data_IF_775392510738
#
_entry.id   IF_775392510738
#
_cell.length_a   1.000
_cell.length_b   1.000
_cell.length_c   1.000
_cell.angle_alpha   90.00
_cell.angle_beta   90.00
_cell.angle_gamma   90.00
#
_symmetry.space_group_name_H-M   'P 1'
#
loop_
_entity.id
_entity.type
_entity.pdbx_description
1 polymer ?
#
# COMPACT_ATOMS: atom_id res chain seq x y z
N UNK A 1 18.85 -10.12 24.35
CA UNK A 1 17.98 -9.18 24.70
C UNK A 1 16.83 -9.43 23.29
N UNK A 2 15.49 -9.73 23.30
CA UNK A 2 14.90 -10.04 21.79
C UNK A 2 14.53 -8.28 21.62
N UNK A 3 14.68 -7.39 20.92
CA UNK A 3 14.62 -6.19 20.66
C UNK A 3 13.20 -6.07 20.40
N UNK A 4 12.87 -4.95 21.52
CA UNK A 4 11.39 -4.96 21.66
C UNK A 4 10.91 -4.65 20.61
N UNK A 5 8.96 -5.31 20.07
CA UNK A 5 8.37 -5.06 18.89
C UNK A 5 8.20 -3.61 18.78
N UNK A 6 8.15 -3.25 17.59
CA UNK A 6 8.19 -1.72 17.79
C UNK A 6 6.39 -1.53 16.99
N UNK A 7 5.73 -1.03 18.20
CA UNK A 7 4.21 -1.75 18.13
C UNK A 7 3.78 -0.31 16.74
N UNK A 8 4.20 0.45 16.88
CA UNK A 8 3.97 1.70 16.03
C UNK A 8 4.08 2.02 14.43
N UNK A 9 4.66 0.45 14.50
CA UNK A 9 4.84 0.21 13.27
C UNK A 9 4.10 -0.68 12.42
N UNK A 10 3.51 -1.54 13.72
CA UNK A 10 2.09 -2.42 13.22
C UNK A 10 0.99 -2.02 13.47
N UNK A 11 1.16 -0.81 14.01
CA UNK A 11 -0.17 -0.08 13.82
C UNK A 11 -0.65 0.90 12.82
N UNK A 12 1.25 1.55 12.23
CA UNK A 12 1.31 2.05 10.86
C UNK A 12 0.54 1.08 10.02
N UNK A 13 0.90 0.00 9.81
CA UNK A 13 0.30 -0.78 8.84
C UNK A 13 -1.18 -0.92 8.78
N UNK A 14 -1.58 -1.62 9.58
CA UNK A 14 -2.95 -2.19 9.58
C UNK A 14 -3.93 -0.64 9.59
N UNK A 15 -3.45 -0.06 10.26
CA UNK A 15 -4.45 1.46 9.95
C UNK A 15 -3.90 2.05 8.46
N UNK A 16 -3.14 2.26 7.45
CA UNK A 16 -2.80 2.25 6.63
C UNK A 16 -3.19 1.54 5.37
N UNK A 17 -3.53 0.09 5.89
CA UNK A 17 -4.54 -1.01 5.24
C UNK A 17 -5.67 -0.62 5.29
N UNK A 18 -6.39 0.08 6.38
CA UNK A 18 -7.42 0.01 6.53
C UNK A 18 -8.13 1.36 5.90
N UNK A 19 -7.10 2.11 5.34
CA UNK A 19 -7.25 4.02 4.96
C UNK A 19 -6.58 3.03 3.47
N UNK A 20 -6.33 1.92 3.01
CA UNK A 20 -6.44 1.56 1.56
C UNK A 20 -7.42 1.00 1.16
N UNK A 21 -8.27 0.24 1.53
CA UNK A 21 -9.57 -0.69 1.70
C UNK A 21 -10.49 0.83 1.57
N UNK A 22 -10.60 2.03 2.40
CA UNK A 22 -10.95 2.95 2.05
C UNK A 22 -11.32 3.73 0.85
N UNK A 23 -9.87 4.14 0.90
CA UNK A 23 -9.56 4.18 -1.06
C UNK A 23 -9.65 3.96 -1.70
N UNK A 24 -10.08 2.72 -1.84
CA UNK A 24 -10.64 2.01 -2.85
C UNK A 24 -11.99 2.23 -3.09
N UNK A 25 -12.83 1.80 -2.13
CA UNK A 25 -14.18 2.47 -1.64
C UNK A 25 -14.47 3.96 -2.62
N UNK A 26 -13.81 4.58 -2.26
CA UNK A 26 -14.03 6.10 -2.70
C UNK A 26 -13.46 5.62 -4.48
N UNK A 27 -12.64 5.17 -4.62
CA UNK A 27 -11.96 5.16 -6.14
C UNK A 27 -13.26 4.32 -6.90
N UNK A 28 -13.76 3.43 -6.55
CA UNK A 28 -14.60 3.32 -7.11
C UNK A 28 -15.25 3.22 -7.87
N UNK A 29 -15.92 4.71 -7.73
CA UNK A 29 -17.38 5.75 -7.61
C UNK A 29 -15.89 7.06 -7.99
N UNK A 30 -14.67 7.76 -8.70
CA UNK A 30 -14.48 8.78 -8.32
C UNK A 30 -14.95 9.51 -9.79
N UNK A 31 -14.59 10.93 -10.50
CA UNK A 31 -14.74 11.34 -11.28
C UNK A 31 -14.11 11.62 -11.97
N UNK A 32 -12.28 11.88 -11.47
CA UNK A 32 -11.20 12.06 -11.68
C UNK A 32 -10.08 11.13 -12.23
N UNK A 33 -9.96 10.03 -11.74
CA UNK A 33 -9.41 8.90 -12.61
C UNK A 33 -10.39 7.61 -12.76
N UNK A 34 -10.54 7.73 -14.61
CA UNK A 34 -11.56 7.04 -15.17
C UNK A 34 -11.28 5.43 -15.74
N UNK A 35 -9.97 5.08 -14.83
CA UNK A 35 -9.12 3.60 -15.57
C UNK A 35 -10.03 2.71 -14.34
N UNK A 36 -10.65 1.60 -14.65
CA UNK A 36 -10.85 0.37 -14.13
C UNK A 36 -12.03 0.51 -13.13
N UNK A 37 -13.19 1.82 -13.18
CA UNK A 37 -14.22 1.92 -12.10
C UNK A 37 -15.23 1.99 -12.29
N UNK A 38 -16.51 2.09 -11.96
CA UNK A 38 -17.53 2.48 -12.34
C UNK A 38 -18.26 3.55 -12.69
N UNK A 39 -17.82 4.93 -12.25
CA UNK A 39 -17.96 5.95 -12.44
C UNK A 39 -18.27 6.88 -11.65
N UNK A 40 -18.61 8.68 -11.39
CA UNK A 40 -19.25 9.01 -10.42
C UNK A 40 -20.44 9.24 -10.61
N UNK A 41 -21.41 9.22 -9.53
CA UNK A 41 -22.48 9.57 -8.93
C UNK A 41 -22.64 10.81 -9.51
N UNK A 42 -21.97 12.30 -9.68
CA UNK A 42 -22.08 13.23 -9.86
C UNK A 42 -20.89 13.68 -10.43
N UNK A 43 -21.18 15.01 -11.76
CA UNK A 43 -19.94 15.43 -12.32
C UNK A 43 -18.62 15.96 -11.63
N UNK A 44 -19.71 16.64 -10.54
CA UNK A 44 -18.34 17.21 -9.12
C UNK A 44 -18.83 16.80 -7.89
N UNK A 45 -17.52 15.84 -7.06
CA UNK A 45 -18.40 15.26 -5.94
C UNK A 45 -16.90 15.47 -5.20
N UNK A 46 -17.49 15.59 -3.95
CA UNK A 46 -16.66 16.32 -2.94
C UNK A 46 -16.04 14.93 -2.32
N UNK A 47 -16.27 13.95 -2.36
CA UNK A 47 -15.58 12.57 -1.74
C UNK A 47 -14.06 12.73 -2.74
N UNK A 48 -14.18 12.16 -3.83
CA UNK A 48 -12.95 12.72 -4.60
C UNK A 48 -11.77 13.58 -3.88
N UNK A 49 -12.20 14.60 -2.79
CA UNK A 49 -11.14 15.47 -2.33
C UNK A 49 -10.11 14.14 -1.56
N UNK A 50 -10.46 13.03 -1.00
CA UNK A 50 -10.07 12.02 -0.20
C UNK A 50 -9.32 10.98 -0.94
N UNK A 51 -9.28 11.23 -2.63
CA UNK A 51 -8.25 10.75 -3.34
C UNK A 51 -7.01 11.60 -3.00
N UNK A 52 -6.77 13.00 -3.18
CA UNK A 52 -6.26 14.16 -3.15
C UNK A 52 -5.34 13.51 -1.41
N UNK A 53 -5.98 13.97 -0.79
CA UNK A 53 -5.58 13.59 0.64
C UNK A 53 -4.42 12.18 1.10
N UNK A 54 -5.21 11.47 0.59
CA UNK A 54 -4.62 10.14 0.71
C UNK A 54 -2.81 9.35 -0.11
N UNK A 55 -3.49 9.72 -1.26
CA UNK A 55 -3.29 8.92 -2.53
C UNK A 55 -1.37 9.39 -2.82
N UNK A 56 -1.16 10.61 -2.42
CA UNK A 56 0.08 10.74 -2.91
C UNK A 56 1.31 10.23 -1.86
N UNK A 57 0.59 10.20 -0.29
CA UNK A 57 2.05 9.12 0.56
C UNK A 57 1.89 7.63 1.21
N UNK A 58 0.25 7.54 1.09
CA UNK A 58 0.19 6.56 1.74
C UNK A 58 0.86 5.25 1.13
N UNK A 59 1.18 4.92 -0.02
CA UNK A 59 1.91 3.40 -0.20
C UNK A 59 3.28 4.09 -0.04
N UNK A 60 4.15 5.23 -0.26
CA UNK A 60 4.96 5.45 -0.25
C UNK A 60 5.44 5.30 1.49
N UNK A 61 4.90 5.81 2.33
CA UNK A 61 4.84 5.33 3.82
C UNK A 61 4.87 3.50 4.29
N UNK A 62 3.95 3.16 3.39
CA UNK A 62 4.23 1.33 3.93
C UNK A 62 5.58 0.93 3.33
N UNK A 63 6.49 1.90 1.96
CA UNK A 63 7.45 1.53 1.42
C UNK A 63 8.38 1.65 2.56
N UNK A 64 8.16 2.98 3.43
CA UNK A 64 9.19 3.19 4.38
C UNK A 64 8.99 2.44 5.57
N UNK A 65 7.85 1.96 6.38
CA UNK A 65 7.31 1.16 7.46
C UNK A 65 8.25 -0.57 7.09
N UNK A 66 8.11 -0.66 5.85
CA UNK A 66 9.01 -1.94 5.40
C UNK A 66 10.16 -1.85 5.55
N UNK A 67 10.84 -1.02 4.60
CA UNK A 67 12.29 -0.50 5.29
C UNK A 67 12.72 -1.10 6.15
N UNK A 68 12.38 0.30 7.40
CA UNK A 68 12.78 -0.48 8.98
C UNK A 68 12.13 -1.70 9.68
N UNK A 69 11.48 -2.31 9.07
CA UNK A 69 10.90 -3.44 9.35
C UNK A 69 11.96 -4.46 8.84
N UNK A 70 12.58 -4.28 7.20
CA UNK A 70 13.59 -5.49 7.00
C UNK A 70 15.12 -5.00 7.51
N UNK A 71 15.18 -3.84 8.64
CA UNK A 71 16.22 -3.61 9.10
C UNK A 71 16.28 -4.50 10.16
N UNK A 72 15.07 -4.31 10.93
CA UNK A 72 15.26 -5.63 12.27
C UNK A 72 14.72 -6.55 12.12
N UNK A 73 14.57 -7.14 11.23
CA UNK A 73 14.25 -8.29 10.47
C UNK A 73 15.94 -8.95 10.79
N UNK A 74 16.83 -8.16 9.86
CA UNK A 74 17.85 -8.79 9.46
C UNK A 74 19.08 -8.58 10.55
N UNK A 75 18.77 -7.81 11.34
CA UNK A 75 19.77 -7.39 12.74
C UNK A 75 19.46 -9.29 13.24
N UNK A 76 18.45 -9.90 13.16
CA UNK A 76 18.13 -11.17 13.92
C UNK A 76 18.05 -12.53 12.95
N UNK A 77 17.96 -12.39 11.66
CA UNK A 77 18.02 -13.43 10.92
C UNK A 77 19.08 -13.19 9.76
N UNK A 78 19.23 -14.28 9.16
CA UNK A 78 20.44 -14.67 8.22
C UNK A 78 19.59 -14.11 7.14
N UNK A 79 20.28 -14.13 5.79
CA UNK A 79 19.94 -13.47 4.92
C UNK A 79 19.12 -14.57 4.08
N UNK A 80 19.74 -16.31 3.84
CA UNK A 80 18.90 -17.14 3.75
C UNK A 80 17.73 -17.09 4.52
N UNK A 81 17.30 -16.94 5.77
CA UNK A 81 16.42 -16.62 6.24
C UNK A 81 15.33 -15.71 5.63
N UNK A 82 15.58 -14.34 5.30
CA UNK A 82 14.86 -12.92 5.01
C UNK A 82 14.38 -13.44 3.51
N UNK A 83 15.37 -13.98 2.49
CA UNK A 83 15.37 -14.42 1.05
C UNK A 83 14.08 -15.14 1.12
N UNK A 84 13.55 -16.50 1.57
CA UNK A 84 13.22 -18.00 1.68
C UNK A 84 11.65 -17.19 2.05
N UNK A 85 11.65 -15.84 3.60
CA UNK A 85 9.98 -15.26 4.44
C UNK A 85 9.49 -14.35 2.96
N UNK A 86 10.68 -13.84 2.41
CA UNK A 86 10.14 -12.58 1.73
C UNK A 86 9.58 -12.63 0.72
N UNK A 87 10.30 -14.37 -0.12
CA UNK A 87 9.62 -14.94 -1.25
C UNK A 87 8.51 -15.85 -1.15
N UNK A 88 8.36 -16.36 0.16
CA UNK A 88 6.85 -17.24 0.43
C UNK A 88 5.77 -16.03 0.86
N UNK A 89 6.58 -15.56 1.07
CA UNK A 89 4.87 -13.90 1.59
C UNK A 89 4.83 -13.05 0.76
N UNK A 90 5.32 -12.68 -0.24
CA UNK A 90 5.01 -11.55 -1.33
C UNK A 90 5.01 -12.40 -2.21
N UNK A 91 5.74 -12.79 -3.11
CA UNK A 91 5.85 -13.10 -4.46
C UNK A 91 5.63 -14.95 -5.05
N UNK A 92 4.97 -15.50 -3.76
CA UNK A 92 4.04 -16.57 -3.91
C UNK A 92 2.97 -16.29 -3.97
N UNK A 93 2.30 -15.03 -3.19
CA UNK A 93 0.83 -14.46 -3.86
C UNK A 93 0.34 -13.56 -4.46
N UNK A 94 1.80 -13.15 -4.88
CA UNK A 94 1.65 -12.05 -5.91
C UNK A 94 2.02 -12.64 -7.32
N UNK A 95 2.22 -14.05 -7.47
CA UNK A 95 2.16 -14.80 -8.64
C UNK A 95 1.57 -16.00 -8.34
N UNK A 96 1.75 -17.48 -7.81
CA UNK A 96 0.97 -18.31 -7.57
C UNK A 96 -0.39 -17.87 -7.61
N UNK A 97 -0.35 -17.19 -6.14
CA UNK A 97 -2.17 -16.42 -6.13
C UNK A 97 -2.71 -15.91 -6.56
N UNK A 98 -2.10 -15.10 -7.82
CA UNK A 98 -2.34 -14.39 -8.73
C UNK A 98 -3.40 -15.58 -9.84
N UNK A 99 -2.34 -16.70 -10.18
CA UNK A 99 -3.47 -17.93 -11.01
C UNK A 99 -4.69 -18.26 -10.29
N UNK A 100 -4.30 -18.69 -8.92
CA UNK A 100 -4.83 -19.95 -8.16
C UNK A 100 -6.81 -18.88 -7.82
N UNK A 101 -6.04 -17.65 -7.76
CA UNK A 101 -7.59 -16.94 -6.55
C UNK A 101 -7.90 -15.38 -7.15
N UNK A 102 -6.60 -14.75 -8.00
CA UNK A 102 -6.90 -13.46 -8.61
C UNK A 102 -7.61 -13.57 -9.52
N UNK A 103 -7.58 -14.53 -10.37
CA UNK A 103 -8.78 -14.12 -11.69
C UNK A 103 -10.26 -13.90 -12.00
N UNK A 104 -10.77 -14.15 -10.30
CA UNK A 104 -11.81 -13.64 -9.66
C UNK A 104 -12.10 -12.45 -9.66
N UNK A 105 -11.44 -11.61 -9.44
CA UNK A 105 -10.89 -9.91 -9.54
C UNK A 105 -10.84 -9.88 -10.47
N UNK A 106 -10.43 -10.48 -11.70
CA UNK A 106 -9.64 -10.05 -13.31
C UNK A 106 -11.15 -10.36 -13.49
N UNK A 107 -12.34 -11.05 -13.75
CA UNK A 107 -13.27 -11.20 -14.27
C UNK A 107 -14.17 -9.50 -14.11
N UNK A 108 -14.24 -9.18 -12.86
CA UNK A 108 -14.96 -8.09 -12.50
C UNK A 108 -13.82 -6.65 -12.70
N UNK A 109 -12.79 -7.00 -12.76
CA UNK A 109 -12.28 -5.96 -13.07
C UNK A 109 -12.17 -5.95 -15.05
N UNK A 110 -12.45 -6.59 -15.68
CA UNK A 110 -13.01 -6.34 -17.04
C UNK A 110 -14.15 -6.29 -17.28
N UNK A 111 -15.13 -7.04 -16.70
CA UNK A 111 -16.50 -5.82 -16.95
C UNK A 111 -16.70 -4.84 -16.24
N UNK A 112 -16.28 -3.88 -15.28
CA UNK A 112 -16.06 -2.71 -14.73
C UNK A 112 -15.31 -2.19 -16.22
N UNK A 113 -14.50 -2.54 -16.93
CA UNK A 113 -13.74 -1.51 -17.96
C UNK A 113 -14.72 -1.79 -18.83
N UNK A 114 -15.63 -2.19 -19.30
CA UNK A 114 -16.23 -1.99 -20.20
C UNK A 114 -16.47 -3.67 -21.10
N UNK A 115 -15.39 -4.77 -20.79
CA UNK A 115 -15.08 -5.70 -21.65
C UNK A 115 -13.91 -5.70 -22.70
N UNK A 116 -13.16 -6.30 -22.48
CA UNK A 116 -12.14 -6.71 -23.81
C UNK A 116 -13.07 -7.25 -24.93
N UNK A 117 -13.03 -7.11 -25.87
CA UNK A 117 -13.88 -8.11 -26.63
C UNK A 117 -12.93 -9.33 -27.08
N UNK A 118 -12.98 -10.05 -25.86
CA UNK A 118 -12.54 -11.64 -25.81
C UNK A 118 -13.63 -12.96 -26.35
N UNK A 119 -14.44 -12.68 -27.05
CA UNK A 119 -15.01 -13.18 -27.93
C UNK A 119 -14.59 -14.13 -29.11
N UNK A 120 -14.26 -15.23 -29.55
CA UNK A 120 -13.55 -16.03 -30.29
C UNK A 120 -12.55 -16.18 -29.79
N UNK A 121 -11.32 -15.78 -28.27
CA UNK A 121 -10.40 -16.42 -28.34
C UNK A 121 -10.20 -17.84 -27.97
N UNK A 122 -9.18 -18.80 -27.94
CA UNK A 122 -8.97 -19.65 -26.78
C UNK A 122 -8.78 -19.44 -25.69
N UNK A 123 -9.55 -20.38 -24.53
CA UNK A 123 -9.77 -20.28 -23.17
C UNK A 123 -8.62 -19.95 -22.44
N UNK A 124 -7.30 -20.88 -22.78
CA UNK A 124 -6.25 -20.21 -21.78
C UNK A 124 -6.02 -19.06 -22.27
N UNK A 125 -6.15 -18.30 -23.03
CA UNK A 125 -5.77 -16.79 -23.42
C UNK A 125 -6.98 -16.28 -22.63
N UNK A 126 -8.13 -16.24 -22.46
CA UNK A 126 -9.09 -15.59 -21.95
C UNK A 126 -8.77 -15.76 -20.38
N UNK A 127 -8.26 -16.88 -19.84
CA UNK A 127 -8.22 -17.32 -18.41
C UNK A 127 -6.63 -16.35 -18.23
N UNK A 128 -5.60 -16.11 -19.11
CA UNK A 128 -4.56 -15.64 -18.93
C UNK A 128 -4.71 -13.87 -18.60
N UNK A 129 -5.72 -13.48 -19.73
CA UNK A 129 -6.34 -11.67 -19.56
C UNK A 129 -6.81 -11.97 -18.07
N UNK A 130 -7.31 -12.64 -17.88
CA UNK A 130 -8.64 -12.41 -16.58
C UNK A 130 -7.33 -12.34 -15.51
N UNK A 131 -6.66 -13.25 -15.41
CA UNK A 131 -5.14 -13.16 -14.17
C UNK A 131 -4.33 -11.85 -14.13
N UNK A 132 -4.24 -11.50 -15.51
CA UNK A 132 -3.66 -10.12 -15.62
C UNK A 132 -4.60 -9.64 -15.17
N UNK A 133 -5.54 -9.47 -15.50
CA UNK A 133 -6.56 -8.27 -15.10
C UNK A 133 -6.81 -8.69 -13.26
N UNK A 134 -6.47 -8.99 -13.06
CA UNK A 134 -6.85 -9.33 -11.40
C UNK A 134 -5.33 -9.30 -10.63
N UNK A 135 -4.73 -8.61 -11.32
CA UNK A 135 -3.26 -7.95 -10.62
C UNK A 135 -4.19 -7.32 -9.18
N UNK A 136 -4.89 -5.95 -9.38
CA UNK A 136 -5.45 -5.26 -8.38
C UNK A 136 -4.38 -4.52 -7.67
N UNK A 137 -4.12 -4.90 -6.45
CA UNK A 137 -3.68 -4.24 -5.12
C UNK A 137 -2.18 -4.96 -4.95
N UNK A 138 -2.23 -6.39 -5.44
CA UNK A 138 -0.44 -7.29 -5.51
C UNK A 138 0.27 -6.40 -6.29
N UNK A 139 0.26 -5.12 -7.05
CA UNK A 139 1.41 -4.18 -7.59
C UNK A 139 2.26 -4.19 -6.06
N UNK A 140 1.82 -3.74 -4.94
CA UNK A 140 2.60 -2.90 -4.01
C UNK A 140 3.54 -4.27 -3.46
N UNK A 141 2.97 -5.71 -3.27
CA UNK A 141 3.73 -6.71 -2.75
C UNK A 141 4.75 -6.95 -3.81
N UNK A 142 4.75 -7.12 -5.10
CA UNK A 142 5.26 -7.34 -6.27
C UNK A 142 6.90 -6.56 -6.08
N UNK A 143 6.37 -5.35 -5.47
CA UNK A 143 7.23 -4.32 -5.53
C UNK A 143 8.36 -4.45 -4.28
N UNK A 144 7.37 -4.65 -3.19
CA UNK A 144 8.16 -4.86 -2.14
C UNK A 144 9.26 -6.42 -2.10
N UNK A 145 8.90 -7.27 -2.40
CA UNK A 145 9.84 -8.08 -3.29
C UNK A 145 11.16 -7.55 -3.67
N UNK A 146 10.48 -7.00 -4.86
CA UNK A 146 11.67 -6.39 -5.89
C UNK A 146 12.96 -5.76 -4.77
N UNK A 147 12.33 -5.08 -4.35
CA UNK A 147 13.02 -4.00 -3.39
C UNK A 147 13.18 -4.57 -2.16
N UNK A 148 13.35 -5.76 -1.43
CA UNK A 148 13.89 -6.68 -0.58
C UNK A 148 15.12 -7.63 -1.49
N UNK A 149 15.00 -7.59 -2.32
CA UNK A 149 16.22 -8.50 -2.94
C UNK A 149 16.97 -7.92 -3.74
N UNK A 150 16.55 -6.54 -3.81
CA UNK A 150 17.64 -5.06 -4.04
C UNK A 150 18.46 -4.81 -2.96
N UNK A 151 17.62 -4.94 -1.91
CA UNK A 151 18.19 -4.38 -0.75
C UNK A 151 19.83 -5.70 -0.02
N UNK A 152 19.14 -6.86 -0.19
CA UNK A 152 20.56 -7.77 -0.53
C UNK A 152 21.45 -7.96 -1.11
N UNK A 153 21.97 -7.53 -2.08
CA UNK A 153 22.32 -6.84 -3.14
C UNK A 153 23.44 -5.63 -2.46
N UNK A 154 22.61 -4.46 -2.06
CA UNK A 154 22.85 -3.29 -1.92
C UNK A 154 23.42 -3.45 -0.41
N UNK A 155 23.19 -4.07 0.54
CA UNK A 155 23.70 -4.30 1.60
C UNK A 155 24.79 -4.67 1.47
N UNK A 156 25.09 -6.29 0.91
CA UNK A 156 26.45 -6.66 0.48
C UNK A 156 27.70 -5.86 -0.26
N UNK A 157 27.23 -5.27 -0.59
CA UNK A 157 27.85 -4.05 -1.61
C UNK A 157 28.61 -2.60 0.18
N UNK A 158 27.56 -2.23 0.95
CA UNK A 158 27.73 -1.27 1.39
C UNK A 158 28.50 -1.51 2.81
N UNK A 159 27.72 -2.58 3.41
CA UNK A 159 28.66 -2.65 4.58
C UNK A 159 28.26 -1.97 6.29
N UNK A 160 26.72 -1.89 5.76
CA UNK A 160 27.00 -0.94 6.59
C UNK A 160 27.34 0.70 7.07
N UNK A 161 27.84 0.87 5.94
CA UNK A 161 29.06 2.21 5.93
C UNK A 161 27.45 3.09 5.63
N UNK A 162 26.81 3.38 4.85
CA UNK A 162 25.54 4.11 4.71
C UNK A 162 24.20 4.65 6.04
N UNK A 163 24.51 3.11 6.59
CA UNK A 163 23.61 2.80 7.50
C UNK A 163 24.25 3.87 8.39
N UNK A 164 25.42 3.59 8.75
CA UNK A 164 26.38 4.28 10.03
C UNK A 164 26.29 5.80 10.12
N UNK A 165 26.60 6.15 8.93
CA UNK A 165 25.99 7.68 8.63
C UNK A 165 25.12 8.15 8.65
N UNK A 166 23.93 7.81 8.01
CA UNK A 166 23.01 7.63 8.49
C UNK A 166 22.29 8.32 10.19
N UNK A 167 22.94 7.41 11.05
CA UNK A 167 22.77 7.66 12.45
C UNK A 167 22.82 9.07 13.11
N UNK A 168 23.83 9.66 11.85
CA UNK A 168 24.47 11.15 12.53
C UNK A 168 23.41 12.28 12.41
N UNK A 169 22.22 11.97 11.38
CA UNK A 169 21.81 13.11 10.38
C UNK A 169 20.80 13.80 11.38
N UNK A 170 21.41 15.04 11.16
CA UNK A 170 20.65 16.11 11.47
C UNK A 170 18.89 16.27 11.18
N UNK A 171 18.20 17.20 11.76
CA UNK A 171 16.48 17.28 11.01
C UNK A 171 16.06 17.80 9.83
N UNK A 172 17.38 19.11 9.63
CA UNK A 172 17.83 20.11 8.54
C UNK A 172 18.08 19.04 7.07
N UNK A 173 18.99 17.99 7.35
CA UNK A 173 19.07 17.45 6.54
C UNK A 173 18.09 16.31 5.92
N UNK A 174 17.76 15.81 6.67
CA UNK A 174 16.22 15.06 6.58
C UNK A 174 15.15 15.77 5.76
N UNK A 175 15.26 17.17 6.39
CA UNK A 175 14.38 17.58 5.33
C UNK A 175 14.40 18.17 4.06
N UNK A 176 15.70 18.44 3.80
CA UNK A 176 16.42 18.54 2.62
C UNK A 176 16.20 17.25 1.63
N UNK A 177 15.98 16.12 2.08
CA UNK A 177 15.93 14.61 1.69
C UNK A 177 14.63 15.03 0.29
N UNK A 178 13.60 16.11 0.80
CA UNK A 178 12.59 16.19 -0.34
C UNK A 178 13.15 16.42 -1.58
N UNK A 179 14.33 16.82 -1.70
CA UNK A 179 14.68 17.20 -2.86
C UNK A 179 14.98 15.66 -3.80
N UNK A 180 15.37 15.08 -2.88
CA UNK A 180 15.47 13.66 -3.39
C UNK A 180 14.43 12.96 -3.63
N UNK A 181 13.61 13.11 -2.66
CA UNK A 181 12.29 12.76 -3.29
C UNK A 181 11.20 13.33 -4.49
N UNK A 182 11.56 14.35 -4.76
CA UNK A 182 11.37 14.99 -5.99
C UNK A 182 11.81 14.47 -7.10
N UNK A 183 13.12 14.21 -6.95
CA UNK A 183 14.06 14.21 -8.35
C UNK A 183 13.98 11.93 -7.84
N UNK A 184 13.71 11.49 -6.94
CA UNK A 184 13.43 10.25 -7.50
C UNK A 184 11.91 9.74 -8.28
N UNK A 185 10.99 10.89 -7.31
CA UNK A 185 9.59 10.87 -8.36
C UNK A 185 9.51 10.97 -9.62
N UNK A 186 10.69 11.78 -10.54
CA UNK A 186 10.92 11.90 -12.13
C UNK A 186 11.38 10.47 -12.96
N UNK A 187 11.73 9.37 -11.92
CA UNK A 187 12.64 8.84 -12.54
C UNK A 187 11.80 7.12 -12.41
N UNK A 188 12.15 6.48 -12.90
CA UNK A 188 11.78 5.03 -13.62
C UNK A 188 9.85 4.77 -12.93
N UNK A 189 9.34 5.57 -13.88
CA UNK A 189 7.78 5.80 -13.85
C UNK A 189 7.59 4.37 -14.76
N UNK A 190 6.10 3.92 -14.75
CA UNK A 190 5.70 3.36 -15.97
C UNK A 190 4.60 4.07 -16.58
N UNK A 191 4.67 3.68 -18.05
CA UNK A 191 3.76 5.11 -18.51
C UNK A 191 2.60 4.60 -18.49
N UNK A 192 1.88 3.42 -18.44
CA UNK A 192 0.75 2.80 -18.40
C UNK A 192 0.19 2.30 -17.33
N UNK A 193 1.07 1.63 -16.49
CA UNK A 193 0.54 1.30 -14.79
C UNK A 193 0.79 1.99 -14.35
N UNK A 194 0.29 3.49 -13.70
CA UNK A 194 1.28 4.35 -13.34
C UNK A 194 1.37 4.37 -11.66
N UNK A 195 0.60 2.95 -11.16
CA UNK A 195 0.91 2.49 -9.88
C UNK A 195 2.73 2.34 -9.78
N UNK A 196 2.88 1.69 -10.30
CA UNK A 196 4.39 1.90 -10.66
C UNK A 196 5.55 2.30 -10.75
N UNK A 197 5.93 3.45 -9.64
CA UNK A 197 6.61 4.55 -9.24
C UNK A 197 8.06 3.82 -8.41
N UNK A 198 8.82 3.22 -9.43
CA UNK A 198 9.96 2.69 -8.76
C UNK A 198 10.75 3.40 -7.73
N UNK A 199 11.28 5.12 -8.69
CA UNK A 199 12.23 5.58 -7.75
C UNK A 199 11.96 6.20 -7.02
N UNK A 200 11.07 6.28 -6.83
CA UNK A 200 9.99 7.17 -5.23
C UNK A 200 9.73 6.43 -4.38
N UNK A 201 9.26 4.67 -4.70
CA UNK A 201 8.70 4.06 -3.59
C UNK A 201 9.88 3.40 -2.90
N UNK A 202 11.28 3.07 -4.17
CA UNK A 202 12.49 2.52 -3.79
C UNK A 202 13.16 3.39 -2.95
N UNK A 203 13.04 4.98 -3.01
CA UNK A 203 13.96 5.67 -1.68
C UNK A 203 13.10 5.55 -0.67
N UNK A 204 11.71 5.13 -0.57
CA UNK A 204 11.36 5.58 0.60
C UNK A 204 11.43 4.03 1.53
N UNK A 205 11.05 2.79 0.48
CA UNK A 205 11.74 1.81 1.05
C UNK A 205 13.18 2.10 2.21
N UNK A 206 14.08 2.35 0.91
CA UNK A 206 15.72 2.68 1.69
C UNK A 206 15.69 3.14 2.69
N UNK A 207 15.08 4.62 2.16
CA UNK A 207 15.01 5.77 3.75
C UNK A 207 14.83 5.20 5.11
N UNK A 208 13.42 4.34 4.55
CA UNK A 208 12.95 3.63 6.48
C UNK A 208 14.27 2.25 6.58
N UNK A 209 14.42 1.73 5.56
CA UNK A 209 16.64 0.63 5.90
C UNK A 209 17.43 1.62 6.60
N UNK A 210 17.88 2.47 5.86
CA UNK A 210 18.84 3.03 5.84
C UNK A 210 18.84 4.17 7.01
N UNK A 211 17.92 5.44 7.10
CA UNK A 211 17.70 6.56 7.78
C UNK A 211 16.31 5.79 9.28
N UNK A 212 15.40 6.10 8.68
CA UNK A 212 14.07 5.88 9.64
C UNK A 212 14.41 4.52 10.96
N UNK A 213 15.50 2.87 11.17
CA UNK A 213 16.04 2.37 10.93
C UNK A 213 16.41 2.73 12.50
N UNK A 214 17.01 3.83 12.41
CA UNK A 214 17.96 4.54 13.74
C UNK A 214 17.02 5.35 15.03
N UNK A 215 17.14 4.69 16.00
CA UNK A 215 15.87 5.15 17.33
C UNK A 215 16.37 6.61 17.33
N UNK A 216 17.82 7.15 17.57
CA UNK A 216 18.32 8.27 17.43
C UNK A 216 17.90 9.36 16.87
N UNK A 217 17.44 8.61 15.36
CA UNK A 217 16.86 9.92 14.16
C UNK A 217 15.94 9.90 14.28
N UNK A 218 15.07 8.74 14.84
CA UNK A 218 13.41 9.40 15.22
C UNK A 218 13.51 9.74 16.62
N UNK A 219 13.86 9.74 17.70
CA UNK A 219 13.65 10.56 18.52
C UNK A 219 14.15 11.93 18.15
N UNK A 220 15.18 12.46 17.28
CA UNK A 220 15.35 14.07 17.05
C UNK A 220 14.26 14.43 15.90
N UNK A 221 13.35 13.38 15.53
CA UNK A 221 12.69 13.77 14.96
C UNK A 221 11.53 13.79 15.38
N UNK A 222 11.23 13.31 16.26
CA UNK A 222 9.54 13.07 17.39
C UNK A 222 9.70 14.32 18.13
N UNK A 223 10.39 15.03 18.61
CA UNK A 223 10.90 16.37 18.70
C UNK A 223 9.73 17.46 18.07
N UNK A 224 9.72 17.17 16.38
CA UNK A 224 9.12 18.21 16.13
C UNK A 224 7.79 17.50 15.19
N UNK A 225 7.22 16.70 15.53
CA UNK A 225 5.86 16.03 15.24
C UNK A 225 4.87 16.85 14.86
N UNK A 226 4.40 17.59 16.18
CA UNK A 226 3.52 18.58 15.76
C UNK A 226 4.14 19.76 14.24
N UNK A 227 4.46 19.88 14.03
CA UNK A 227 5.20 20.68 12.92
C UNK A 227 5.14 20.00 11.82
N UNK A 228 5.41 18.96 11.80
CA UNK A 228 5.38 17.81 10.45
C UNK A 228 3.71 17.50 10.60
N UNK A 229 2.97 17.50 11.68
CA UNK A 229 2.10 17.72 11.04
C UNK A 229 0.75 18.54 10.84
N UNK A 230 0.84 19.55 11.38
CA UNK A 230 0.59 21.23 10.50
C UNK A 230 0.84 21.20 9.32
N UNK A 231 1.95 21.31 8.82
CA UNK A 231 2.83 21.58 7.80
C UNK A 231 2.25 20.64 6.74
N UNK A 232 2.13 18.75 7.27
CA UNK A 232 1.42 18.32 6.33
C UNK A 232 -0.40 17.90 6.04
N UNK A 233 -0.79 18.90 6.83
CA UNK A 233 -2.67 19.37 7.13
C UNK A 233 -2.38 20.83 5.68
N UNK A 234 -1.20 21.67 6.00
CA UNK A 234 -1.77 23.07 4.87
C UNK A 234 -1.10 22.26 3.74
N UNK A 235 -0.08 21.34 3.59
CA UNK A 235 0.02 20.98 2.00
C UNK A 235 -1.17 20.41 1.61
N UNK A 236 -1.39 19.47 2.18
CA UNK A 236 -2.69 18.38 2.18
C UNK A 236 -3.92 19.31 1.44
N UNK A 237 -4.24 20.32 2.48
CA UNK A 237 -5.27 21.28 1.76
C UNK A 237 -5.32 21.88 0.62
N UNK A 238 -3.73 22.75 0.08
CA UNK A 238 -3.83 23.58 -0.54
C UNK A 238 -3.11 22.27 -1.96
N UNK A 239 -2.56 21.34 -1.91
CA UNK A 239 -2.45 20.21 -3.01
C UNK A 239 -4.55 20.01 -2.85
N UNK A 240 -4.79 19.61 -2.10
CA UNK A 240 -6.27 19.20 -2.71
C UNK A 240 -7.06 20.15 -3.52
N UNK A 241 -7.22 21.20 -3.12
CA UNK A 241 -7.64 22.81 -3.29
C UNK A 241 -6.65 23.14 -4.79
N UNK A 242 -5.56 23.01 -5.14
CA UNK A 242 -5.02 23.21 -6.26
C UNK A 242 -5.36 22.29 -7.46
N UNK A 243 -5.55 21.49 -7.26
CA UNK A 243 -5.91 19.92 -7.76
C UNK A 243 -6.78 19.23 -8.21
N UNK A 244 -7.72 19.52 -7.56
CA UNK A 244 -9.39 19.22 -7.45
C UNK A 244 -9.98 19.27 -8.84
N UNK A 245 -10.21 18.31 -9.64
CA UNK A 245 -10.96 17.91 -10.70
C UNK A 245 -9.62 17.50 -11.48
N UNK A 246 -8.61 17.00 -11.21
CA UNK A 246 -7.82 16.76 -12.52
C UNK A 246 -7.26 15.52 -11.76
N UNK A 247 -6.93 14.84 -12.96
CA UNK A 247 -6.26 13.17 -12.52
C UNK A 247 -5.30 13.23 -11.91
N UNK A 248 -5.10 12.59 -10.58
CA UNK A 248 -4.51 12.54 -9.56
C UNK A 248 -3.50 11.57 -9.46
N UNK A 249 -3.75 10.86 -10.42
CA UNK A 249 -2.55 9.59 -10.29
C UNK A 249 -1.65 9.82 -11.75
N UNK A 250 -1.86 10.74 -12.15
CA UNK A 250 -0.80 11.28 -13.76
C UNK A 250 0.48 11.83 -13.14
N UNK A 251 1.39 11.49 -13.63
CA UNK A 251 2.92 12.63 -13.44
C UNK A 251 2.67 14.01 -13.05
N UNK A 252 1.84 14.49 -14.16
CA UNK A 252 1.93 16.29 -13.53
C UNK A 252 1.23 16.79 -12.29
N UNK A 253 0.30 15.73 -12.00
CA UNK A 253 -0.62 16.16 -10.76
C UNK A 253 0.47 15.34 -9.42
N UNK A 254 1.00 14.26 -9.64
CA UNK A 254 1.78 13.61 -8.92
C UNK A 254 3.21 13.64 -8.81
N UNK A 255 3.60 13.86 -9.83
CA UNK A 255 5.28 14.37 -9.78
C UNK A 255 5.70 15.49 -9.52
N UNK A 256 5.03 16.48 -9.17
CA UNK A 256 5.19 17.96 -9.16
C UNK A 256 5.79 18.11 -7.70
N UNK A 257 6.52 19.31 -7.21
CA UNK A 257 7.16 19.80 -6.38
C UNK A 257 6.53 19.71 -4.96
N UNK A 258 5.42 20.19 -5.02
CA UNK A 258 4.08 20.08 -4.10
C UNK A 258 3.38 18.78 -3.66
N UNK A 259 3.34 17.99 -4.38
CA UNK A 259 2.66 16.52 -4.08
C UNK A 259 3.99 16.04 -3.66
N UNK A 260 5.58 16.10 -3.81
CA UNK A 260 6.49 15.55 -3.36
C UNK A 260 7.07 15.71 -2.10
N UNK A 261 6.75 17.59 -1.66
CA UNK A 261 6.82 17.95 -0.31
C UNK A 261 5.83 17.49 0.65
N UNK A 262 4.58 17.70 -0.01
CA UNK A 262 3.33 16.47 1.21
C UNK A 262 3.58 15.16 1.14
N UNK A 263 3.92 14.65 0.74
CA UNK A 263 4.20 12.92 0.92
C UNK A 263 4.96 13.14 2.05
N UNK A 264 6.63 14.12 1.61
CA UNK A 264 7.59 13.85 2.80
C UNK A 264 6.99 14.12 3.82
N UNK A 265 6.35 15.17 3.97
CA UNK A 265 6.07 15.84 5.24
C UNK A 265 4.37 14.84 6.26
N UNK A 266 4.04 14.56 4.92
CA UNK A 266 2.42 13.26 5.72
C UNK A 266 3.52 12.43 6.10
N UNK A 267 4.36 11.55 5.36
CA UNK A 267 5.29 10.32 6.33
C UNK A 267 5.87 10.89 7.54
N UNK A 268 6.86 11.91 7.70
CA UNK A 268 7.27 12.54 8.79
C UNK A 268 6.39 12.82 9.59
N UNK A 269 5.59 13.50 9.74
CA UNK A 269 3.80 13.56 10.70
C UNK A 269 3.85 12.30 10.79
N UNK A 270 3.19 11.60 10.24
CA UNK A 270 2.55 10.26 10.84
C UNK A 270 3.70 8.98 11.35
N UNK A 271 4.87 9.16 10.89
CA UNK A 271 5.93 8.05 11.20
C UNK A 271 6.24 8.72 12.94
N UNK A 272 6.66 10.46 13.25
CA UNK A 272 6.66 10.63 14.81
C UNK A 272 5.53 10.71 15.57
N UNK A 273 4.17 10.93 15.24
CA UNK A 273 3.15 10.76 15.61
C UNK A 273 2.67 9.32 16.51
N UNK A 274 2.95 8.74 15.56
CA UNK A 274 2.40 7.11 15.76
C UNK A 274 3.50 6.80 16.86
N UNK A 275 4.82 7.07 16.44
CA UNK A 275 5.78 6.83 17.67
C UNK A 275 5.68 7.39 19.18
N UNK A 276 5.04 8.45 19.19
CA UNK A 276 4.98 9.27 20.39
C UNK A 276 3.65 8.85 20.84
N UNK A 277 2.40 8.11 20.21
CA UNK A 277 1.00 8.47 21.01
C UNK A 277 0.57 6.94 20.28
N UNK A 278 1.37 5.72 19.44
CA UNK A 278 0.66 4.64 19.41
C UNK A 278 1.39 3.66 18.92
N UNK A 279 2.97 3.89 19.96
CA UNK A 279 3.07 2.49 20.78
C UNK A 279 3.23 1.66 21.78
N UNK A 280 1.99 1.40 21.56
CA UNK A 280 0.50 0.79 22.19
C UNK A 280 0.13 -0.20 22.01
N UNK A 281 0.18 -1.42 22.54
CA UNK A 281 -0.95 -2.89 21.83
C UNK A 281 -1.95 -2.92 23.28
N UNK A 282 -3.02 -2.77 22.63
CA UNK A 282 -4.24 -3.40 23.01
C UNK A 282 -5.14 -4.93 22.39
N UNK A 283 -6.13 -5.30 22.33
CA UNK A 283 -6.41 -6.27 22.03
C UNK A 283 -6.52 -6.48 20.80
N UNK A 284 -7.25 -4.99 19.92
CA UNK A 284 -8.14 -5.08 19.06
C UNK A 284 -6.43 -4.26 18.19
N UNK A 285 -5.41 -3.66 18.64
CA UNK A 285 -4.76 -3.42 17.67
C UNK A 285 -3.60 -4.54 16.94
N UNK A 286 -3.75 -5.50 18.29
CA UNK A 286 -3.35 -7.02 18.32
C UNK A 286 -3.41 -7.81 17.19
N UNK A 287 -5.26 -7.65 17.35
CA UNK A 287 -6.05 -8.45 16.26
C UNK A 287 -6.21 -7.67 14.84
N UNK A 288 -5.93 -6.62 14.47
CA UNK A 288 -5.66 -6.11 13.46
C UNK A 288 -4.58 -6.61 12.60
N UNK A 289 -3.68 -6.05 13.57
CA UNK A 289 -2.03 -6.66 13.33
C UNK A 289 -2.25 -7.98 12.92
N UNK A 290 -2.64 -8.92 13.16
CA UNK A 290 -2.68 -10.25 12.56
C UNK A 290 -3.73 -9.94 11.50
N UNK A 291 -4.47 -9.85 11.32
CA UNK A 291 -5.64 -10.12 10.10
C UNK A 291 -5.40 -8.73 9.17
N UNK A 292 -4.91 -7.74 9.01
CA UNK A 292 -4.37 -6.53 8.00
C UNK A 292 -3.86 -7.44 6.99
N UNK A 293 -2.80 -8.41 7.17
CA UNK A 293 -2.36 -8.53 5.92
C UNK A 293 -3.36 -9.79 4.54
N UNK A 294 -4.67 -10.12 5.25
CA UNK A 294 -5.34 -10.78 4.95
C UNK A 294 -6.94 -9.90 4.44
N UNK A 295 -6.67 -8.69 4.84
CA UNK A 295 -7.74 -7.34 4.74
C UNK A 295 -6.86 -6.77 3.50
N UNK A 296 -5.55 -6.91 3.50
CA UNK A 296 -5.17 -6.42 2.06
C UNK A 296 -4.90 -7.00 1.19
N UNK A 297 -4.95 -8.03 1.08
CA UNK A 297 -5.43 -9.38 0.07
C UNK A 297 -6.25 -9.34 -0.42
N UNK A 298 -7.35 -9.44 0.23
CA UNK A 298 -8.87 -9.77 -0.10
C UNK A 298 -9.72 -8.25 -0.80
N UNK A 299 -9.65 -7.12 -0.16
CA UNK A 299 -10.81 -6.38 0.13
C UNK A 299 -11.23 -5.70 -0.97
N UNK A 300 -10.19 -5.95 -2.29
CA UNK A 300 -10.76 -5.32 -3.67
C UNK A 300 -11.64 -6.11 -4.11
N UNK A 301 -11.81 -7.23 -4.26
CA UNK A 301 -12.35 -8.66 -5.03
C UNK A 301 -14.24 -8.04 -4.35
N UNK A 302 -13.92 -7.75 -2.57
CA UNK A 302 -15.90 -7.89 -2.35
C UNK A 302 -16.33 -6.57 -3.28
N UNK A 303 -15.22 -5.35 -3.12
CA UNK A 303 -15.50 -4.02 -3.45
C UNK A 303 -15.83 -4.09 -4.94
N UNK A 304 -15.12 -5.15 -5.88
CA UNK A 304 -15.41 -5.08 -7.33
C UNK A 304 -16.83 -5.71 -7.64
N UNK A 305 -16.69 -6.90 -6.65
CA UNK A 305 -18.05 -7.44 -7.10
C UNK A 305 -19.29 -6.62 -6.73
N UNK A 306 -19.48 -6.40 -5.66
CA UNK A 306 -20.78 -5.61 -4.64
C UNK A 306 -20.73 -4.58 -5.89
N UNK A 307 -19.81 -4.06 -6.49
CA UNK A 307 -20.20 -2.34 -6.98
C UNK A 307 -20.58 -2.43 -8.63
N UNK A 308 -20.29 -3.61 -9.02
CA UNK A 308 -20.90 -3.96 -10.40
C UNK A 308 -22.00 -4.68 -10.19
N UNK A 309 -22.20 -5.23 -9.11
CA UNK A 309 -23.85 -5.94 -9.08
C UNK A 309 -24.72 -4.96 -8.55
N UNK A 310 -24.10 -3.92 -8.06
CA UNK A 310 -25.18 -2.74 -7.88
C UNK A 310 -25.24 -1.72 -8.67
N UNK A 311 -24.30 -1.52 -9.28
CA UNK A 311 -25.10 -0.99 -10.58
C UNK A 311 -25.16 -1.79 -11.75
N UNK A 312 -25.63 -2.89 -11.94
CA UNK A 312 -25.83 -3.49 -13.17
C UNK A 312 -27.41 -3.79 -12.77
N UNK A 313 -27.72 -4.16 -11.49
CA UNK A 313 -29.02 -4.36 -10.76
C UNK A 313 -29.82 -3.29 -10.11
N UNK A 314 -29.12 -2.54 -9.52
CA UNK A 314 -29.72 -1.40 -8.42
C UNK A 314 -29.04 -0.23 -8.89
N UNK A 315 -29.32 0.41 -10.13
CA UNK A 315 -28.72 1.51 -10.30
C UNK A 315 -29.09 2.52 -9.98
N UNK A 316 -30.67 2.49 -9.26
CA UNK A 316 -31.25 3.91 -8.41
C UNK A 316 -30.59 3.84 -7.01
N UNK A 317 -30.30 3.04 -6.45
CA UNK A 317 -29.98 2.70 -5.36
C UNK A 317 -29.24 4.41 -4.71
N UNK A 318 -29.67 4.57 -3.56
CA UNK A 318 -28.76 6.04 -3.09
C UNK A 318 -27.12 6.05 -2.83
N UNK A 319 -27.00 7.09 -3.50
CA UNK A 319 -25.03 6.86 -3.26
C UNK A 319 -24.74 6.37 -1.69
N UNK A 320 -24.94 7.30 -0.64
CA UNK A 320 -24.77 6.97 0.59
C UNK A 320 -25.12 5.60 0.77
N UNK A 321 -25.92 4.85 0.59
CA UNK A 321 -26.25 3.50 0.94
C UNK A 321 -25.08 2.43 -0.10
N UNK A 322 -25.10 2.95 -1.40
CA UNK A 322 -24.20 2.34 -1.78
C UNK A 322 -22.95 2.02 -1.64
N UNK A 323 -22.17 3.61 -1.06
CA UNK A 323 -20.66 3.69 0.03
C UNK A 323 -21.05 2.91 1.02
N UNK A 324 -21.79 2.51 2.13
CA UNK A 324 -22.57 1.62 3.13
C UNK A 324 -21.94 0.35 2.77
N UNK A 325 -22.65 -0.16 1.90
CA UNK A 325 -22.88 -1.44 0.86
C UNK A 325 -21.16 -2.24 0.75
N UNK A 326 -20.79 -1.19 -0.14
CA UNK A 326 -19.35 -1.60 -0.58
C UNK A 326 -18.49 -1.37 0.40
N UNK A 327 -18.69 -0.31 1.24
CA UNK A 327 -17.44 -0.18 2.68
C UNK A 327 -17.61 -1.44 3.82
N UNK A 328 -18.64 -2.03 4.19
CA UNK A 328 -19.14 -2.77 4.40
C UNK A 328 -19.10 -3.75 3.99
N UNK A 329 -19.27 -4.09 3.15
CA UNK A 329 -18.81 -5.58 2.23
C UNK A 329 -17.62 -5.97 1.93
N UNK A 330 -16.41 -4.89 1.43
CA UNK A 330 -15.22 -4.79 1.88
C UNK A 330 -14.87 -5.32 2.70
N UNK A 331 -14.40 -4.77 4.21
CA UNK A 331 -14.51 -5.45 4.99
C UNK A 331 -14.57 -6.88 5.77
N UNK A 332 -15.97 -7.18 5.50
CA UNK A 332 -17.15 -8.34 6.38
C UNK A 332 -16.44 -9.22 4.62
N UNK A 333 -16.77 -9.18 3.56
CA UNK A 333 -15.99 -9.99 2.70
C UNK A 333 -14.94 -10.07 2.34
N UNK A 334 -13.22 -9.22 2.96
CA UNK A 334 -12.31 -9.78 3.26
C UNK A 334 -12.07 -10.54 4.63
N UNK A 335 -12.50 -10.27 5.27
CA UNK A 335 -12.19 -10.88 6.66
C UNK A 335 -13.25 -12.80 6.47
N UNK A 336 -13.84 -12.59 5.73
CA UNK A 336 -14.43 -13.80 5.64
C UNK A 336 -13.44 -14.47 4.82
N UNK A 337 -13.01 -13.99 3.77
CA UNK A 337 -12.46 -14.58 2.35
C UNK A 337 -11.26 -15.11 3.48
N UNK A 338 -10.62 -14.53 4.67
CA UNK A 338 -9.40 -14.75 5.09
C UNK A 338 -9.59 -15.63 5.66
N UNK A 339 -10.84 -15.45 6.14
CA UNK A 339 -10.99 -16.67 7.60
C UNK A 339 -10.87 -18.10 7.03
N UNK A 340 -12.10 -18.60 5.26
CA UNK A 340 -12.14 -19.58 4.65
C UNK A 340 -10.50 -19.66 4.19
N UNK A 341 -10.20 -18.85 3.61
CA UNK A 341 -8.17 -19.65 2.72
C UNK A 341 -7.63 -19.94 3.70
N UNK A 342 -7.51 -18.75 5.28
CA UNK A 342 -6.64 -19.41 5.78
C UNK A 342 -6.94 -21.01 6.54
N UNK A 343 -8.03 -21.67 6.43
CA UNK A 343 -8.27 -23.06 7.17
C UNK A 343 -7.55 -23.95 6.11
N UNK A 344 -7.55 -23.39 4.30
CA UNK A 344 -7.66 -24.61 3.89
C UNK A 344 -5.85 -24.43 3.25
N UNK A 345 -4.98 -25.66 3.38
CA UNK A 345 -3.56 -25.32 3.36
C UNK A 345 -2.83 -25.24 2.26
N UNK A 346 -3.31 -25.69 0.99
CA UNK A 346 -3.00 -25.39 -0.42
C UNK A 346 -3.16 -24.24 -0.53
N UNK A 347 -4.18 -23.48 -0.44
CA UNK A 347 -4.47 -22.05 -0.75
C UNK A 347 -3.83 -20.62 -0.09
N UNK A 348 -4.17 -21.27 1.55
CA UNK A 348 -3.15 -20.85 2.63
C UNK A 348 -2.32 -20.04 2.24
N UNK A 349 -1.22 -21.30 1.27
CA UNK A 349 -0.08 -21.62 1.35
C UNK A 349 0.05 -20.44 -0.10
N UNK A 350 -0.67 -20.76 -1.25
CA UNK A 350 -0.72 -20.04 -2.88
C UNK A 350 -0.95 -18.58 -2.53
N UNK A 351 -1.79 -17.77 -1.50
CA UNK A 351 -2.54 -17.14 -1.61
C UNK A 351 -2.62 -16.24 -0.59
N UNK A 352 -2.12 -16.38 0.72
CA UNK A 352 -1.24 -15.71 1.92
C UNK A 352 -0.28 -16.15 2.05
N UNK A 353 0.50 -16.66 1.42
CA UNK A 353 2.10 -17.20 1.51
C UNK A 353 2.47 -18.12 2.90
N UNK A 354 1.36 -18.69 3.44
CA UNK A 354 1.80 -18.64 4.99
C UNK A 354 1.88 -20.10 4.98
N UNK A 355 2.93 -20.74 6.03
CA UNK A 355 3.19 -22.19 5.91
C UNK A 355 2.77 -22.72 6.61
N UNK A 356 2.45 -24.26 7.47
CA UNK A 356 1.95 -24.78 8.30
C UNK A 356 2.23 -24.00 9.38
N UNK A 357 1.17 -24.02 10.43
CA UNK A 357 1.78 -23.53 11.96
C UNK A 357 2.46 -24.64 12.28
N UNK A 358 3.36 -24.07 12.79
CA UNK A 358 4.11 -25.28 13.86
C UNK A 358 3.28 -25.28 14.90
N UNK A 359 2.86 -26.39 15.06
CA UNK A 359 2.18 -26.72 16.25
C UNK A 359 3.12 -25.96 17.72
N UNK A 360 2.62 -25.13 18.45
CA UNK A 360 3.63 -24.99 19.46
C UNK A 360 3.32 -26.36 20.30
N UNK A 361 4.09 -27.09 20.72
CA UNK A 361 4.33 -28.31 21.35
C UNK A 361 4.93 -27.58 22.98
#
# INVERSE_FOLDING_TARGET
MNPARKLYLDNIRWMTVVLVVIYHVVYMFNGVQPFGVIGPFREHQLQDCFQYLVYPWFMALLFVVSGMSARYYLQNHTTKQFLKDKTRKLLVPSTIGLFVFQWLLGIYNLKIGGGLNITGLPMPIVYLITVLSGVGPLWYIQMLWLFSMLLLVVRKIEKDRVWNFCSKAPVWSILMLTIVVYGSAQVLNTPVVTVYRFGIYGFCFFAGYFLFSHEEVMERLCKWWWMFDLASAVLGISYTLRYFGRNYAIAPVLNNIHACVYCWFAILGILTTMKNYADISTAFTHWMAKKSWGLYIFHYLPIAVISYELHEHAPNTLEVLVYLLVGIGAFVGAFLLNEVISRMPILRWCVLGMGKEKKRV
#
